data_IF_628608525864
#
_entry.id   IF_628608525864
#
_cell.length_a   1.000
_cell.length_b   1.000
_cell.length_c   1.000
_cell.angle_alpha   90.00
_cell.angle_beta   90.00
_cell.angle_gamma   90.00
#
_symmetry.space_group_name_H-M   'P 1'
#
loop_
_entity.id
_entity.type
_entity.pdbx_description
1 polymer ?
#
# COMPACT_ATOMS: atom_id res chain seq x y z
N UNK A 1 -29.94 41.84 23.87
CA UNK A 1 -30.04 40.50 23.33
C UNK A 1 -31.46 40.58 23.42
N UNK A 2 -32.07 40.69 22.48
CA UNK A 2 -34.18 40.24 22.13
C UNK A 2 -34.31 40.13 20.55
N UNK A 3 -32.99 39.65 19.87
CA UNK A 3 -33.25 39.97 18.20
C UNK A 3 -33.18 38.09 17.75
N UNK A 4 -32.94 37.14 18.56
CA UNK A 4 -33.11 36.10 18.10
C UNK A 4 -33.98 35.24 18.61
N UNK A 5 -34.88 35.40 19.09
CA UNK A 5 -36.05 34.51 19.63
C UNK A 5 -37.42 34.55 18.37
N UNK A 6 -37.01 35.39 17.54
CA UNK A 6 -38.47 35.62 16.50
C UNK A 6 -38.36 35.21 15.29
N UNK A 7 -38.26 34.49 15.19
CA UNK A 7 -37.89 33.42 13.38
C UNK A 7 -38.93 31.84 13.61
N UNK A 8 -39.40 31.14 15.12
CA UNK A 8 -39.76 30.03 14.81
C UNK A 8 -41.06 29.94 15.04
N UNK A 9 -41.80 31.29 14.88
CA UNK A 9 -43.35 31.04 15.25
C UNK A 9 -44.33 31.28 14.28
N UNK A 10 -44.13 30.96 12.86
CA UNK A 10 -44.54 30.28 12.18
C UNK A 10 -44.79 29.41 12.69
N UNK A 11 -46.84 28.71 12.30
CA UNK A 11 -47.41 27.39 12.23
C UNK A 11 -46.91 26.62 11.01
N UNK A 12 -45.88 25.51 11.91
CA UNK A 12 -45.63 24.66 10.80
C UNK A 12 -47.26 23.60 10.41
N UNK A 13 -47.76 23.62 9.09
CA UNK A 13 -48.28 22.65 8.69
C UNK A 13 -47.90 21.19 9.23
N UNK A 14 -48.66 20.80 9.83
CA UNK A 14 -48.16 19.24 10.21
C UNK A 14 -48.20 18.47 8.93
N UNK A 15 -46.91 18.35 8.44
CA UNK A 15 -46.37 16.80 7.54
C UNK A 15 -47.65 15.92 7.42
N UNK A 16 -48.44 15.56 6.28
CA UNK A 16 -48.75 14.19 6.11
C UNK A 16 -47.59 13.03 5.79
N UNK A 17 -48.57 12.30 6.78
CA UNK A 17 -47.61 10.86 6.29
C UNK A 17 -46.92 10.69 4.91
N UNK A 18 -48.05 10.57 3.94
CA UNK A 18 -47.42 10.64 2.32
C UNK A 18 -46.96 12.03 2.33
N UNK A 19 -46.59 12.88 2.25
CA UNK A 19 -45.69 13.60 2.23
C UNK A 19 -44.38 13.53 2.80
N UNK A 20 -44.29 12.84 3.84
CA UNK A 20 -42.93 12.54 4.86
C UNK A 20 -42.14 11.24 3.79
N UNK A 21 -43.29 10.60 3.23
CA UNK A 21 -42.76 9.19 2.56
C UNK A 21 -42.27 9.61 1.20
N UNK A 22 -42.90 10.66 0.43
CA UNK A 22 -42.34 10.77 -0.60
C UNK A 22 -41.01 11.58 -0.75
N UNK A 23 -40.75 12.05 0.74
CA UNK A 23 -39.33 13.40 0.75
C UNK A 23 -38.21 12.23 1.32
N UNK A 24 -38.75 11.27 1.98
CA UNK A 24 -37.64 10.52 2.38
C UNK A 24 -37.49 9.43 1.02
N UNK A 25 -38.28 9.07 0.58
CA UNK A 25 -38.36 8.89 -1.37
C UNK A 25 -37.12 9.11 -2.20
N UNK A 26 -37.29 10.34 -1.94
CA UNK A 26 -36.86 11.68 -2.94
C UNK A 26 -34.92 11.50 -2.06
N UNK A 27 -35.05 11.98 -1.01
CA UNK A 27 -33.81 11.72 -0.18
C UNK A 27 -32.79 10.50 -0.65
N UNK A 28 -33.52 9.52 -0.33
CA UNK A 28 -32.89 8.17 -0.38
C UNK A 28 -32.81 7.60 -1.75
N UNK A 29 -32.80 8.21 -2.89
CA UNK A 29 -32.47 8.03 -4.45
C UNK A 29 -31.05 8.92 -4.92
N UNK A 30 -31.39 10.42 -4.12
CA UNK A 30 -30.50 11.37 -3.94
C UNK A 30 -29.28 10.91 -3.19
N UNK A 31 -29.49 10.39 -2.07
CA UNK A 31 -28.20 9.99 -1.23
C UNK A 31 -27.74 8.57 -1.91
N UNK A 32 -28.30 7.71 -3.00
CA UNK A 32 -27.57 6.36 -3.38
C UNK A 32 -27.01 6.87 -4.58
N UNK A 33 -27.53 8.18 -5.04
CA UNK A 33 -26.23 8.08 -6.00
C UNK A 33 -25.17 9.44 -6.03
N UNK A 34 -25.28 10.03 -4.78
CA UNK A 34 -24.14 11.24 -4.15
C UNK A 34 -23.11 10.54 -3.70
N UNK A 35 -23.66 9.79 -2.54
CA UNK A 35 -22.81 8.52 -1.36
C UNK A 35 -21.49 8.06 -2.40
N UNK A 36 -21.62 6.86 -3.51
CA UNK A 36 -20.72 6.48 -4.14
C UNK A 36 -19.44 7.87 -4.45
N UNK A 37 -20.46 8.54 -5.03
CA UNK A 37 -19.42 9.78 -6.13
C UNK A 37 -18.51 10.07 -5.25
N UNK A 38 -19.07 10.80 -3.66
CA UNK A 38 -18.37 11.48 -2.56
C UNK A 38 -17.50 10.81 -1.91
N UNK A 39 -17.65 9.36 -2.06
CA UNK A 39 -16.74 8.43 -1.13
C UNK A 39 -15.36 8.08 -2.11
N UNK A 40 -15.92 8.02 -3.69
CA UNK A 40 -14.85 7.64 -4.76
C UNK A 40 -13.88 8.84 -4.74
N UNK A 41 -14.41 10.55 -4.32
CA UNK A 41 -13.50 11.47 -4.78
C UNK A 41 -12.52 11.48 -3.22
N UNK A 42 -12.94 11.05 -2.00
CA UNK A 42 -12.05 11.22 -1.03
C UNK A 42 -11.33 9.95 -0.99
N UNK A 43 -11.81 8.72 -1.48
CA UNK A 43 -10.64 7.67 -1.50
C UNK A 43 -9.26 8.23 -1.81
N UNK A 44 -9.33 8.81 -3.29
CA UNK A 44 -8.34 8.79 -4.35
C UNK A 44 -7.60 10.30 -3.49
N UNK A 45 -7.86 11.20 -2.81
CA UNK A 45 -6.97 12.26 -2.29
C UNK A 45 -6.75 11.46 -0.87
N UNK A 46 -6.74 10.41 -0.39
CA UNK A 46 -6.67 9.80 1.00
C UNK A 46 -5.05 9.02 0.50
N UNK A 47 -5.96 8.20 -0.84
CA UNK A 47 -4.60 7.73 -1.02
C UNK A 47 -3.10 8.40 -1.62
N UNK A 48 -3.69 9.26 -2.56
CA UNK A 48 -2.77 10.10 -2.66
C UNK A 48 -1.65 10.86 -1.49
N UNK A 49 -2.31 11.19 -0.63
CA UNK A 49 -1.18 11.79 0.46
C UNK A 49 -0.68 10.16 1.69
N UNK A 50 -1.65 9.14 1.58
CA UNK A 50 -0.58 8.23 1.86
C UNK A 50 0.10 7.23 1.24
N UNK A 51 0.32 7.77 -0.21
CA UNK A 51 1.99 6.91 -1.03
C UNK A 51 2.56 8.01 -1.06
N UNK A 52 2.14 9.46 -0.74
CA UNK A 52 3.37 10.30 -0.71
C UNK A 52 3.86 10.24 0.93
N UNK A 53 3.24 10.04 1.88
CA UNK A 53 3.71 9.26 2.90
C UNK A 53 4.30 8.00 2.92
N UNK A 54 4.51 7.24 2.50
CA UNK A 54 4.99 6.30 2.62
C UNK A 54 5.98 6.33 1.86
N UNK A 55 6.02 6.92 0.88
CA UNK A 55 7.71 7.29 0.60
C UNK A 55 8.31 8.53 1.22
N UNK A 56 8.25 9.37 2.06
CA UNK A 56 8.76 10.31 2.83
C UNK A 56 9.40 9.02 4.24
N UNK A 57 8.59 8.40 4.32
CA UNK A 57 8.45 7.19 5.46
C UNK A 57 9.52 6.53 5.31
N UNK A 58 9.73 6.21 3.73
CA UNK A 58 10.87 4.83 3.53
C UNK A 58 12.13 5.76 3.15
N UNK A 59 12.44 7.10 2.80
CA UNK A 59 13.51 7.99 2.86
C UNK A 59 14.05 8.65 4.26
N UNK A 60 13.21 8.71 5.25
CA UNK A 60 13.81 8.62 6.54
C UNK A 60 14.19 7.54 6.68
N UNK A 61 13.74 6.28 7.15
CA UNK A 61 14.26 5.09 7.85
C UNK A 61 15.25 4.51 7.35
N UNK A 62 15.81 4.78 5.45
CA UNK A 62 16.98 4.81 5.07
C UNK A 62 18.40 5.49 5.50
N UNK A 63 17.52 7.27 5.60
CA UNK A 63 18.70 7.76 6.11
C UNK A 63 18.89 7.48 7.45
N UNK A 64 17.64 7.49 8.49
CA UNK A 64 18.29 7.15 9.65
C UNK A 64 19.54 5.66 9.64
N UNK A 65 18.86 4.75 8.75
CA UNK A 65 20.14 3.95 8.70
C UNK A 65 21.65 3.39 8.46
N UNK A 66 21.31 4.22 7.42
CA UNK A 66 22.76 4.97 6.88
C UNK A 66 23.57 5.62 7.69
N UNK A 67 23.09 6.63 8.44
CA UNK A 67 23.04 7.36 9.46
C UNK A 67 24.20 6.73 10.68
N UNK A 68 23.42 5.32 11.31
CA UNK A 68 23.67 4.92 12.22
C UNK A 68 25.04 3.61 11.54
N UNK A 69 24.75 3.14 10.44
CA UNK A 69 25.44 1.76 10.38
C UNK A 69 26.60 2.52 9.09
N UNK A 70 26.29 3.79 8.31
CA UNK A 70 27.46 4.03 7.29
C UNK A 70 26.63 3.60 5.85
N UNK A 71 27.55 3.38 4.41
CA UNK A 71 27.26 3.28 3.14
C UNK A 71 26.13 1.86 3.11
N UNK A 72 24.87 1.93 2.36
CA UNK A 72 24.17 0.70 2.50
C UNK A 72 24.69 -0.66 1.86
N UNK A 73 25.68 -0.46 1.28
CA UNK A 73 26.43 -1.58 0.22
C UNK A 73 26.98 -2.23 1.45
N UNK A 74 27.91 -1.75 2.56
CA UNK A 74 28.92 -2.44 3.35
C UNK A 74 28.21 -3.89 4.22
N UNK A 75 26.71 -3.50 4.64
CA UNK A 75 25.88 -4.20 5.34
C UNK A 75 24.98 -4.97 4.67
N UNK A 76 24.44 -4.59 3.70
CA UNK A 76 23.71 -5.22 2.55
C UNK A 76 24.50 -6.51 1.68
N UNK A 77 26.40 -6.52 1.62
CA UNK A 77 26.94 -7.99 1.20
C UNK A 77 26.97 -8.69 2.52
N UNK A 78 27.02 -8.47 3.44
CA UNK A 78 27.03 -8.93 5.07
C UNK A 78 26.22 -9.51 5.40
N UNK A 79 24.89 -9.11 5.05
CA UNK A 79 23.55 -9.59 5.60
C UNK A 79 22.69 -10.45 4.46
N UNK A 80 21.96 -11.31 4.62
CA UNK A 80 21.71 -12.73 4.12
C UNK A 80 19.92 -11.26 3.61
N UNK A 81 19.45 -11.42 2.11
CA UNK A 81 18.17 -10.67 2.17
C UNK A 81 17.08 -10.97 3.07
N UNK A 82 17.20 -11.76 3.40
CA UNK A 82 16.09 -11.97 4.54
C UNK A 82 16.19 -11.44 5.65
N UNK A 83 17.29 -11.08 6.36
CA UNK A 83 17.53 -10.79 7.34
C UNK A 83 17.93 -8.80 7.07
N UNK A 84 17.79 -8.60 5.58
CA UNK A 84 18.15 -7.05 5.65
C UNK A 84 17.13 -5.85 6.37
N UNK A 85 15.91 -6.31 5.93
CA UNK A 85 15.12 -5.86 6.37
C UNK A 85 15.14 -5.59 7.54
N UNK A 86 14.56 -6.55 7.98
CA UNK A 86 14.23 -6.54 9.76
C UNK A 86 15.31 -6.41 10.50
N UNK A 87 16.90 -6.25 10.36
CA UNK A 87 18.24 -5.88 11.01
C UNK A 87 17.96 -4.11 10.79
N UNK A 88 18.18 -3.65 9.67
CA UNK A 88 18.41 -2.14 9.35
C UNK A 88 17.47 -1.39 9.08
N UNK A 89 16.46 -1.59 8.66
CA UNK A 89 15.03 -0.88 8.54
C UNK A 89 14.11 -0.80 9.35
N UNK A 90 13.50 -2.31 9.96
CA UNK A 90 12.63 -1.82 10.54
C UNK A 90 12.36 -1.61 11.92
N UNK A 91 13.74 -1.35 12.77
CA UNK A 91 14.05 -0.83 13.94
C UNK A 91 13.70 0.71 13.70
N UNK A 92 14.06 1.49 12.38
CA UNK A 92 13.74 3.15 12.41
C UNK A 92 11.83 3.32 11.79
N UNK A 93 10.81 2.23 11.69
CA UNK A 93 9.97 2.35 11.78
C UNK A 93 8.92 2.18 12.69
N UNK A 94 7.56 3.39 12.69
CA UNK A 94 6.87 3.09 13.99
C UNK A 94 6.04 2.21 13.78
N UNK A 95 6.66 0.92 14.27
CA UNK A 95 5.99 -0.32 14.14
C UNK A 95 4.63 -0.21 15.28
N UNK A 96 3.63 -0.84 14.32
CA UNK A 96 2.29 -1.36 14.73
C UNK A 96 2.29 -2.90 15.18
N UNK A 97 2.58 -3.68 14.25
CA UNK A 97 2.47 -5.06 13.93
C UNK A 97 3.96 -5.51 12.72
N UNK A 98 4.34 -7.01 13.31
CA UNK A 98 5.15 -7.38 12.56
C UNK A 98 4.62 -8.47 12.19
N UNK A 99 4.88 -8.63 10.73
CA UNK A 99 4.13 -10.23 10.08
C UNK A 99 5.26 -10.78 9.77
N UNK A 100 6.41 -10.59 9.14
CA UNK A 100 7.28 -11.44 9.27
C UNK A 100 9.03 -10.43 9.47
N UNK A 101 10.44 -11.38 8.51
CA UNK A 101 11.44 -11.06 9.04
C UNK A 101 11.68 -9.66 7.71
N UNK A 102 10.92 -9.88 6.79
CA UNK A 102 10.52 -9.01 5.58
C UNK A 102 9.57 -8.05 5.28
N UNK A 103 8.74 -8.25 6.40
CA UNK A 103 7.26 -7.30 6.44
C UNK A 103 6.80 -6.59 7.93
N UNK A 104 6.13 -5.37 7.93
CA UNK A 104 6.29 -4.34 8.78
C UNK A 104 4.75 -3.55 8.70
N UNK A 105 4.29 -3.55 9.53
CA UNK A 105 3.34 -2.62 9.42
C UNK A 105 3.29 -1.44 10.17
N UNK A 106 3.37 -0.20 10.32
CA UNK A 106 3.52 1.29 10.91
C UNK A 106 1.72 1.24 11.22
N UNK A 107 2.09 2.51 12.54
CA UNK A 107 0.93 2.98 13.42
C UNK A 107 -0.28 3.67 12.36
N UNK A 108 0.65 3.67 11.76
CA UNK A 108 -0.43 4.40 10.25
C UNK A 108 -1.13 3.75 9.59
N UNK A 109 -1.10 2.30 9.46
CA UNK A 109 -1.47 1.16 8.66
C UNK A 109 -1.38 1.29 7.65
N UNK A 110 -0.03 1.54 7.31
CA UNK A 110 0.47 1.08 5.88
C UNK A 110 1.54 0.28 6.14
N UNK A 111 1.58 -1.28 5.50
CA UNK A 111 2.51 -2.24 5.48
C UNK A 111 3.65 -1.84 4.22
N UNK A 112 5.09 -2.06 4.53
CA UNK A 112 5.77 -2.40 4.17
C UNK A 112 6.58 -3.81 4.13
N UNK A 113 7.14 -4.32 2.63
CA UNK A 113 7.62 -5.60 2.61
C UNK A 113 8.42 -5.58 1.90
N UNK A 114 9.80 -6.46 1.75
CA UNK A 114 10.63 -6.46 1.35
C UNK A 114 10.63 -7.46 0.11
N UNK A 115 10.41 -7.22 -1.02
CA UNK A 115 10.31 -8.39 -1.92
C UNK A 115 11.71 -9.04 -3.20
N UNK A 116 11.73 -8.53 -4.40
CA UNK A 116 12.74 -8.83 -4.92
C UNK A 116 14.28 -8.15 -5.25
N UNK A 117 15.44 -8.87 -4.19
CA UNK A 117 16.74 -8.31 -4.73
C UNK A 117 17.33 -8.66 -5.56
N UNK A 118 18.23 -7.80 -6.61
CA UNK A 118 18.88 -7.81 -7.70
C UNK A 118 20.46 -8.10 -7.36
N UNK A 119 21.23 -8.61 -7.90
CA UNK A 119 22.51 -8.50 -7.40
C UNK A 119 23.24 -7.05 -8.42
N UNK A 120 24.48 -6.79 -8.30
CA UNK A 120 25.19 -5.68 -8.99
C UNK A 120 25.56 -5.98 -10.09
N UNK A 121 25.69 -7.38 -10.41
CA UNK A 121 26.23 -8.46 -11.53
C UNK A 121 25.89 -9.74 -11.41
N UNK A 122 25.96 -10.74 -12.57
CA UNK A 122 26.02 -11.75 -12.52
C UNK A 122 27.19 -12.73 -12.29
N UNK A 123 28.01 -12.32 -12.36
CA UNK A 123 29.04 -12.89 -11.33
C UNK A 123 28.73 -12.25 -9.76
N UNK A 124 28.73 -11.46 -9.56
CA UNK A 124 28.51 -10.90 -7.89
C UNK A 124 27.58 -11.59 -6.94
N UNK A 125 28.50 -11.91 -6.13
CA UNK A 125 27.75 -11.95 -4.55
C UNK A 125 26.79 -10.88 -3.61
N UNK A 126 27.62 -9.35 -4.32
CA UNK A 126 27.17 -8.52 -3.18
C UNK A 126 25.33 -7.83 -4.52
N UNK A 127 24.86 -7.65 -3.42
CA UNK A 127 23.86 -7.08 -3.62
C UNK A 127 23.72 -5.80 -4.26
N UNK A 128 22.88 -5.07 -5.24
CA UNK A 128 22.80 -4.01 -6.09
C UNK A 128 21.55 -3.00 -5.77
N UNK A 129 20.13 -3.40 -5.70
CA UNK A 129 19.29 -3.13 -5.40
C UNK A 129 18.06 -4.04 -4.84
N UNK A 130 16.94 -3.76 -3.71
CA UNK A 130 15.81 -4.41 -4.15
C UNK A 130 14.60 -3.76 -4.05
N UNK A 131 13.39 -4.58 -4.07
CA UNK A 131 12.02 -3.84 -4.51
C UNK A 131 11.52 -3.86 -2.84
N UNK A 132 11.33 -2.68 -2.54
CA UNK A 132 10.37 -2.91 -1.52
C UNK A 132 9.19 -1.79 -1.80
N UNK A 133 7.83 -3.01 -1.42
CA UNK A 133 6.45 -3.05 -1.49
C UNK A 133 5.83 -2.26 -0.26
N UNK A 134 4.97 -1.39 -0.79
CA UNK A 134 4.40 0.03 0.13
C UNK A 134 2.81 -0.40 -0.01
N UNK A 135 2.22 -1.06 1.06
CA UNK A 135 0.83 -1.12 0.94
C UNK A 135 0.14 0.05 1.54
N UNK A 136 -0.24 0.89 1.01
CA UNK A 136 -0.98 1.56 1.80
C UNK A 136 -2.43 1.39 2.20
N UNK A 137 -3.22 0.58 1.70
CA UNK A 137 -4.48 0.34 2.88
C UNK A 137 -4.41 -0.63 3.76
N UNK A 138 -3.42 -1.30 3.74
CA UNK A 138 -2.84 -2.54 4.62
C UNK A 138 -3.17 -3.93 4.53
N UNK A 139 -2.15 -4.87 4.46
CA UNK A 139 -1.86 -6.04 3.68
C UNK A 139 -2.97 -7.13 3.83
N UNK A 140 -4.15 -7.11 4.88
CA UNK A 140 -5.51 -7.73 4.51
C UNK A 140 -6.70 -7.28 4.00
N UNK A 141 -7.11 -5.14 3.08
CA UNK A 141 -7.58 -4.67 2.91
C UNK A 141 -8.00 -5.05 1.75
N UNK A 142 -8.32 -5.47 1.33
CA UNK A 142 -8.92 -5.65 -0.25
C UNK A 142 -10.01 -4.19 -0.58
N UNK A 143 -9.84 -3.98 -1.67
CA UNK A 143 -9.28 -4.35 -2.55
C UNK A 143 -7.54 -4.17 -2.90
N UNK A 144 -6.38 -5.21 -3.26
CA UNK A 144 -4.96 -4.92 -3.00
C UNK A 144 -4.14 -5.03 -4.42
N UNK A 145 -4.35 -3.85 -4.98
CA UNK A 145 -4.60 -3.39 -6.56
C UNK A 145 -3.07 -2.53 -6.79
N UNK A 146 -1.90 -3.12 -7.60
CA UNK A 146 -1.10 -2.47 -7.77
C UNK A 146 -1.03 -0.82 -8.95
N UNK A 147 -0.42 0.02 -8.37
CA UNK A 147 -0.52 1.39 -8.76
C UNK A 147 -1.71 2.44 -8.44
N UNK A 148 -2.21 1.69 -7.24
CA UNK A 148 -3.85 2.32 -6.90
C UNK A 148 -3.38 2.01 -5.43
N UNK A 149 -3.00 1.21 -3.94
CA UNK A 149 -2.66 0.90 -2.77
C UNK A 149 -1.28 -0.46 -2.85
N UNK A 150 -0.91 -0.42 -3.65
CA UNK A 150 0.24 -1.34 -3.73
C UNK A 150 1.17 -0.58 -4.65
N UNK A 151 2.11 -0.40 -4.28
CA UNK A 151 3.43 0.91 -4.58
C UNK A 151 4.49 0.19 -4.88
N UNK A 152 5.83 0.18 -5.79
CA UNK A 152 6.43 -0.21 -5.64
C UNK A 152 7.88 1.04 -5.73
N UNK A 153 9.04 0.44 -4.63
CA UNK A 153 10.02 1.21 -4.50
C UNK A 153 11.08 0.68 -4.73
N UNK A 154 12.04 1.05 -5.81
CA UNK A 154 13.43 0.33 -5.95
C UNK A 154 14.48 1.24 -5.23
N UNK A 155 15.04 0.54 -3.82
CA UNK A 155 16.25 0.88 -3.06
C UNK A 155 17.36 0.28 -3.95
N UNK A 156 18.86 1.76 -4.89
CA UNK A 156 19.50 1.54 -5.41
C UNK A 156 20.76 1.41 -4.20
N UNK A 157 21.48 0.39 -3.79
CA UNK A 157 22.67 0.43 -3.04
C UNK A 157 23.53 1.04 -3.23
N UNK A 158 24.12 1.54 -4.45
CA UNK A 158 25.10 1.99 -5.16
C UNK A 158 24.97 3.33 -5.67
N UNK A 159 23.69 3.88 -5.19
CA UNK A 159 23.31 5.33 -5.68
C UNK A 159 22.87 5.75 -4.09
N UNK A 160 22.83 4.96 -3.37
CA UNK A 160 21.85 5.00 -2.50
C UNK A 160 20.29 5.81 -2.34
N UNK A 161 19.67 5.68 -3.21
CA UNK A 161 18.57 5.99 -3.74
C UNK A 161 17.68 5.38 -3.86
N UNK A 162 16.48 6.05 -3.54
CA UNK A 162 14.95 4.96 -3.00
C UNK A 162 14.26 6.22 -4.42
N UNK A 163 14.12 4.89 -5.50
CA UNK A 163 12.96 5.22 -6.62
C UNK A 163 12.03 4.67 -7.20
N UNK A 164 11.11 5.38 -7.54
CA UNK A 164 9.50 4.58 -7.59
C UNK A 164 9.85 4.34 -9.00
N UNK A 165 9.50 3.11 -8.58
CA UNK A 165 8.73 2.18 -9.90
C UNK A 165 7.50 1.71 -10.46
N UNK A 166 7.32 1.15 -11.93
CA UNK A 166 6.32 0.54 -12.24
C UNK A 166 5.25 1.90 -12.14
N UNK A 167 4.06 1.82 -11.96
CA UNK A 167 3.13 2.78 -11.84
C UNK A 167 3.08 3.75 -11.29
N UNK A 168 4.31 3.59 -9.84
CA UNK A 168 4.37 4.73 -8.88
C UNK A 168 5.61 5.42 -9.42
N UNK A 169 5.86 5.32 -10.67
CA UNK A 169 6.68 6.38 -11.52
C UNK A 169 5.94 7.49 -11.74
N UNK A 170 4.93 6.71 -12.25
CA UNK A 170 3.75 8.62 -12.89
C UNK A 170 3.29 8.79 -12.13
N UNK A 171 2.95 8.20 -10.92
CA UNK A 171 2.55 8.88 -9.87
C UNK A 171 2.86 9.90 -9.14
N UNK A 172 4.68 9.68 -9.32
CA UNK A 172 5.41 10.55 -8.69
C UNK A 172 5.67 11.48 -9.61
N UNK A 173 5.85 11.46 -10.73
CA UNK A 173 5.89 12.59 -12.11
C UNK A 173 4.95 13.71 -11.61
N UNK A 174 3.96 13.15 -11.53
CA UNK A 174 3.05 13.73 -10.90
C UNK A 174 2.52 14.51 -9.56
N UNK A 175 3.56 14.56 -9.03
CA UNK A 175 3.25 15.31 -7.47
C UNK A 175 2.26 14.28 -6.44
N UNK A 176 2.73 12.92 -6.59
CA UNK A 176 1.58 11.92 -6.08
C UNK A 176 0.17 11.97 -5.84
N UNK A 177 -0.13 12.72 -7.42
CA UNK A 177 -1.63 13.34 -7.55
C UNK A 177 -1.85 11.81 -8.77
N UNK A 178 -3.11 11.17 -8.71
CA UNK A 178 -3.53 10.46 -9.50
C UNK A 178 -4.21 10.86 -10.60
N UNK A 179 -3.71 10.53 -11.81
CA UNK A 179 -4.38 10.96 -13.43
C UNK A 179 -5.83 10.23 -13.23
N UNK A 180 -6.92 10.92 -13.56
CA UNK A 180 -8.07 9.59 -14.04
C UNK A 180 -7.75 8.37 -14.50
N UNK A 181 -6.96 8.35 -15.54
CA UNK A 181 -6.52 7.56 -16.43
C UNK A 181 -5.44 6.01 -15.19
N UNK A 182 -4.63 6.95 -14.79
CA UNK A 182 -3.77 5.81 -13.59
C UNK A 182 -5.01 5.30 -12.04
N UNK A 183 -6.19 6.15 -12.25
CA UNK A 183 -7.01 6.09 -11.00
C UNK A 183 -8.16 4.91 -11.24
N UNK A 184 -8.87 4.88 -12.86
CA UNK A 184 -9.50 3.97 -13.83
C UNK A 184 -8.86 3.15 -14.17
N UNK A 185 -7.27 2.64 -14.03
CA UNK A 185 -6.53 1.47 -14.46
C UNK A 185 -7.50 0.33 -13.87
N UNK A 186 -8.00 -0.71 -14.73
CA UNK A 186 -8.24 -2.14 -13.71
C UNK A 186 -6.64 -2.53 -13.75
N UNK A 187 -6.95 -2.99 -12.13
CA UNK A 187 -5.48 -3.28 -11.83
C UNK A 187 -5.86 -4.74 -12.19
N UNK A 188 -4.48 -5.12 -12.69
CA UNK A 188 -4.12 -6.53 -12.94
C UNK A 188 -3.55 -7.24 -11.43
N UNK A 189 -4.31 -7.68 -11.16
CA UNK A 189 -4.36 -8.92 -10.22
C UNK A 189 -3.45 -9.45 -10.01
N UNK A 190 -2.35 -9.30 -9.48
CA UNK A 190 -1.08 -10.42 -9.33
C UNK A 190 -1.41 -11.95 -10.00
N UNK A 191 -0.66 -12.22 -11.04
CA UNK A 191 -1.06 -13.33 -11.09
C UNK A 191 -0.28 -13.99 -9.89
N UNK A 192 -0.78 -14.58 -8.91
CA UNK A 192 -0.10 -15.63 -8.00
C UNK A 192 0.01 -16.66 -8.63
N UNK A 193 0.98 -17.14 -9.36
CA UNK A 193 1.39 -18.22 -9.91
C UNK A 193 2.08 -18.92 -8.62
N UNK A 194 1.63 -19.33 -7.65
CA UNK A 194 1.87 -19.97 -6.87
C UNK A 194 1.41 -21.74 -7.64
N UNK A 195 2.35 -22.02 -8.58
CA UNK A 195 2.45 -23.34 -9.12
C UNK A 195 2.95 -24.33 -8.04
N UNK A 196 1.88 -24.66 -6.93
CA UNK A 196 1.68 -26.29 -6.35
C UNK A 196 2.41 -27.22 -7.18
N UNK A 197 3.46 -27.10 -7.19
CA UNK A 197 4.33 -28.57 -7.42
C UNK A 197 4.48 -29.31 -6.45
N UNK A 198 3.43 -30.30 -6.94
CA UNK A 198 2.84 -31.74 -5.84
C UNK A 198 4.00 -32.40 -6.22
N UNK A 199 4.51 -32.49 -5.45
CA UNK A 199 5.70 -34.09 -5.95
C UNK A 199 5.33 -34.57 -5.02
N UNK A 200 3.89 -35.49 -5.64
CA UNK A 200 3.65 -36.87 -5.48
C UNK A 200 4.55 -37.79 -5.34
N UNK A 201 5.86 -38.45 -4.75
CA UNK A 201 6.54 -39.43 -4.86
C UNK A 201 6.43 -40.35 -4.24
N UNK A 202 4.75 -41.12 -4.10
CA UNK A 202 4.52 -42.11 -3.70
C UNK A 202 5.47 -43.87 -4.08
N UNK A 203 6.13 -44.06 -2.82
CA UNK A 203 7.00 -44.51 -2.96
C UNK A 203 6.06 -45.91 -3.03
N UNK A 204 6.37 -46.86 -3.97
CA UNK A 204 5.40 -48.48 -3.78
C UNK A 204 6.90 -49.26 -4.64
N UNK A 205 7.40 -49.73 -3.29
CA UNK A 205 8.08 -50.89 -3.75
C UNK A 205 7.46 -52.43 -4.54
N UNK A 206 8.18 -52.45 -5.25
CA UNK A 206 8.02 -54.15 -6.19
C UNK A 206 9.64 -54.46 -7.05
N UNK A 207 9.53 -55.48 -6.50
CA UNK A 207 11.01 -56.32 -6.74
C UNK A 207 10.72 -56.90 -7.74
N UNK A 208 12.23 -57.33 -8.66
CA UNK A 208 11.85 -58.50 -9.70
C UNK A 208 13.44 -58.58 -9.54
N UNK A 209 13.56 -60.20 -8.76
CA UNK A 209 14.51 -61.33 -10.16
C UNK A 209 15.43 -61.15 -10.56
N UNK A 210 16.75 -61.70 -9.80
CA UNK A 210 17.48 -62.49 -9.68
C UNK A 210 18.91 -62.28 -8.83
#
# INVERSE_FOLDING_TARGET
>A
MKGFEMLFNKKLKAMTYVELALVLTIIGVIAAMTIPQLKKYSQRTDYEKRVQKAYVTLEEVIDNAVMEHGIIKHWAKKTSEDKLFSTYFIPYFSVLEKQSEKSVTTKDGISYSLDSCEKKSSSSTDLGSCIIKADINGLDKEPNLKGKDKFNFKLDFVEEKLIPVDETKELYNNGWKFTDELWSREASADDDSSTDADSDTGSKDNGQDD
#
